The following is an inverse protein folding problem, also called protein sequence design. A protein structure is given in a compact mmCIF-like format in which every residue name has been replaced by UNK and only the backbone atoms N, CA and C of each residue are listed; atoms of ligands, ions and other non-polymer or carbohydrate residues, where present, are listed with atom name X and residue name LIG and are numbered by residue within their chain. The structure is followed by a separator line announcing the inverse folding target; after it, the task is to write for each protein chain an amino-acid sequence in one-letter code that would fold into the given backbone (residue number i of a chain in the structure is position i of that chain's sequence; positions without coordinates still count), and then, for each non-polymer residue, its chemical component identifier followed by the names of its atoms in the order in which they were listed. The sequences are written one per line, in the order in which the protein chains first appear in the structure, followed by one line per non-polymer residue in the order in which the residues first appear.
data_IF_107729136406
#
_entry.id   IF_107729136406
#
_cell.length_a   1.000
_cell.length_b   1.000
_cell.length_c   1.000
_cell.angle_alpha   90.00
_cell.angle_beta   90.00
_cell.angle_gamma   90.00
#
_symmetry.space_group_name_H-M   'P 1'
#
loop_
_entity.id
_entity.type
_entity.pdbx_description
1 polymer ?
#
# COMPACT_ATOMS: atom_id res chain seq x y z
N UNK A 1 1.52 13.41 -18.84
CA UNK A 1 1.93 11.97 -19.04
C UNK A 1 3.58 11.99 -18.18
N UNK A 2 4.36 12.90 -17.78
CA UNK A 2 5.67 13.19 -17.37
C UNK A 2 5.81 13.64 -15.68
N UNK A 3 4.95 13.56 -15.21
CA UNK A 3 4.57 13.99 -13.65
C UNK A 3 5.34 12.93 -12.57
N UNK A 4 5.33 11.67 -13.03
CA UNK A 4 5.27 10.71 -11.86
C UNK A 4 3.84 9.96 -11.33
N UNK A 5 2.36 10.65 -11.92
CA UNK A 5 1.18 10.54 -11.29
C UNK A 5 -0.03 10.20 -12.42
N UNK A 6 -0.54 9.14 -12.19
CA UNK A 6 -1.32 8.63 -13.07
C UNK A 6 -0.81 7.81 -14.07
N UNK A 7 -0.77 7.56 -15.25
CA UNK A 7 -0.34 7.23 -16.27
C UNK A 7 1.26 7.82 -16.59
N UNK A 8 2.64 7.39 -16.21
CA UNK A 8 3.51 8.34 -16.43
C UNK A 8 4.23 7.42 -18.11
N UNK A 9 5.27 7.96 -18.98
CA UNK A 9 5.75 7.63 -19.90
C UNK A 9 7.57 8.41 -20.06
N UNK A 10 7.99 7.54 -19.80
CA UNK A 10 9.18 7.50 -19.83
C UNK A 10 10.00 7.04 -21.41
N UNK A 11 11.33 8.04 -22.10
CA UNK A 11 12.13 7.36 -23.24
C UNK A 11 13.13 6.84 -22.69
N UNK A 12 13.87 6.08 -22.92
CA UNK A 12 15.54 5.46 -22.13
C UNK A 12 16.21 6.37 -23.54
N UNK A 13 17.03 7.03 -22.92
CA UNK A 13 18.31 8.07 -23.84
C UNK A 13 19.43 6.80 -24.18
N UNK A 14 19.15 5.25 -23.71
CA UNK A 14 20.21 4.45 -24.02
C UNK A 14 19.80 4.09 -25.46
N UNK A 15 18.32 3.63 -25.74
CA UNK A 15 17.83 2.69 -26.53
C UNK A 15 16.76 3.32 -27.83
N UNK A 16 16.36 4.54 -26.84
CA UNK A 16 15.03 5.53 -27.18
C UNK A 16 13.66 4.37 -27.35
N UNK A 17 14.01 3.63 -26.41
CA UNK A 17 12.82 2.72 -26.52
C UNK A 17 11.56 3.55 -25.26
N UNK A 18 10.56 2.93 -25.09
CA UNK A 18 9.36 3.58 -24.17
C UNK A 18 9.05 2.87 -23.43
N UNK A 19 8.52 3.32 -21.63
CA UNK A 19 8.40 2.62 -21.20
C UNK A 19 7.17 3.58 -20.37
N UNK A 20 6.35 2.41 -19.86
CA UNK A 20 5.02 2.91 -19.20
C UNK A 20 4.62 2.94 -17.88
N UNK A 21 4.47 3.43 -16.95
CA UNK A 21 3.91 2.68 -15.45
C UNK A 21 2.95 3.77 -14.86
N UNK A 22 1.80 3.04 -14.07
CA UNK A 22 0.68 3.77 -13.34
C UNK A 22 1.57 4.45 -12.12
N UNK A 23 0.77 5.35 -11.50
CA UNK A 23 1.23 5.59 -9.69
C UNK A 23 -0.20 6.07 -9.81
N UNK A 24 -0.97 5.47 -8.54
CA UNK A 24 -2.32 6.03 -8.53
C UNK A 24 -2.80 6.30 -7.31
N UNK A 25 -1.70 5.99 -6.33
CA UNK A 25 -1.58 6.46 -4.92
C UNK A 25 -1.50 7.88 -4.69
N UNK A 26 -2.25 8.56 -3.91
CA UNK A 26 -3.77 8.57 -3.61
C UNK A 26 -4.82 8.61 -4.17
N UNK A 27 -4.75 9.44 -5.06
CA UNK A 27 -6.27 9.79 -5.62
C UNK A 27 -6.08 9.81 -7.20
N UNK A 28 -5.16 9.30 -7.85
CA UNK A 28 -4.75 9.52 -9.31
C UNK A 28 -5.10 8.55 -10.72
N UNK A 29 -5.78 6.90 -9.70
CA UNK A 29 -7.07 6.67 -10.42
C UNK A 29 -7.81 7.62 -11.61
N UNK A 30 -7.94 8.42 -11.42
CA UNK A 30 -9.20 9.53 -11.74
C UNK A 30 -8.60 10.29 -13.01
N UNK A 31 -7.01 10.33 -13.62
CA UNK A 31 -6.19 10.26 -14.21
C UNK A 31 -6.47 9.23 -15.39
N UNK A 32 -6.85 8.21 -15.17
CA UNK A 32 -7.00 7.51 -16.36
C UNK A 32 -8.17 6.43 -16.55
N UNK A 33 -9.01 6.81 -15.11
CA UNK A 33 -10.44 6.14 -15.36
C UNK A 33 -11.29 6.75 -14.52
N UNK A 34 -12.78 6.69 -14.82
CA UNK A 34 -13.67 7.27 -13.74
C UNK A 34 -14.09 6.35 -12.73
N UNK A 35 -13.64 6.76 -11.17
CA UNK A 35 -13.57 5.71 -10.08
C UNK A 35 -13.85 7.04 -9.16
N UNK A 36 -14.05 6.60 -8.20
CA UNK A 36 -14.24 6.32 -6.43
C UNK A 36 -12.80 6.42 -5.71
N UNK A 37 -12.39 7.62 -5.49
CA UNK A 37 -11.35 7.13 -4.78
C UNK A 37 -11.31 7.14 -3.37
N UNK A 38 -12.04 6.23 -2.95
CA UNK A 38 -12.33 5.74 -1.80
C UNK A 38 -11.96 4.15 -1.45
N UNK A 39 -10.87 4.09 -0.53
CA UNK A 39 -10.12 2.95 -0.39
C UNK A 39 -11.36 1.63 0.07
N UNK A 40 -12.21 1.92 0.48
CA UNK A 40 -13.13 0.43 0.90
C UNK A 40 -14.12 0.74 0.06
N UNK A 41 -14.49 1.11 -1.25
CA UNK A 41 -15.47 1.45 -2.24
C UNK A 41 -14.23 0.18 -3.28
N UNK A 42 -14.49 -0.91 -2.77
CA UNK A 42 -13.59 -1.85 -4.03
C UNK A 42 -14.57 -2.17 -4.91
N UNK A 43 -13.51 -2.92 -6.10
CA UNK A 43 -14.03 -3.44 -7.11
C UNK A 43 -13.47 -4.43 -7.97
N UNK A 44 -14.20 -4.75 -8.94
CA UNK A 44 -13.20 -5.98 -9.26
C UNK A 44 -13.07 -5.09 -10.70
N UNK A 45 -11.37 -5.03 -11.63
CA UNK A 45 -10.97 -4.58 -12.40
C UNK A 45 -11.05 -5.31 -13.87
N UNK A 46 -11.41 -5.44 -15.16
CA UNK A 46 -11.05 -6.18 -16.29
C UNK A 46 -10.69 -5.05 -16.96
N UNK A 47 -8.93 -5.01 -17.46
CA UNK A 47 -8.27 -4.51 -18.40
C UNK A 47 -7.90 -5.32 -19.91
N UNK A 48 -8.85 -4.35 -21.25
CA UNK A 48 -8.18 -4.23 -22.18
C UNK A 48 -7.25 -3.58 -22.58
N UNK A 49 -5.81 -3.69 -23.54
CA UNK A 49 -5.02 -3.01 -23.70
C UNK A 49 -4.46 -3.37 -25.01
N UNK A 50 -4.51 -2.31 -25.86
CA UNK A 50 -4.01 -2.68 -26.69
C UNK A 50 -2.67 -1.61 -27.02
N UNK A 51 -1.53 -2.35 -27.64
CA UNK A 51 0.07 -1.96 -27.30
C UNK A 51 0.93 -2.55 -28.18
N UNK A 52 1.75 -2.18 -29.29
CA UNK A 52 2.61 -2.91 -29.64
C UNK A 52 3.34 -4.18 -29.48
N UNK A 53 3.03 -5.24 -29.93
CA UNK A 53 3.28 -6.55 -30.10
C UNK A 53 4.53 -6.86 -28.83
N UNK A 54 5.49 -6.63 -29.56
CA UNK A 54 7.04 -6.65 -28.68
C UNK A 54 6.77 -6.53 -26.87
N UNK A 55 5.70 -5.41 -27.25
CA UNK A 55 5.64 -4.97 -25.71
C UNK A 55 5.24 -5.42 -24.51
N UNK A 56 6.21 -5.84 -23.41
CA UNK A 56 5.35 -6.59 -22.01
C UNK A 56 4.54 -5.74 -21.72
N UNK A 57 2.84 -6.16 -21.31
CA UNK A 57 1.84 -5.88 -20.46
C UNK A 57 1.61 -5.99 -19.51
N UNK A 58 1.51 -5.88 -18.52
CA UNK A 58 1.58 -6.53 -16.84
C UNK A 58 0.63 -5.27 -16.30
N UNK A 59 -0.41 -5.84 -15.79
CA UNK A 59 -1.88 -5.32 -14.67
C UNK A 59 -1.49 -6.41 -13.71
N UNK A 60 -2.66 -6.40 -12.73
CA UNK A 60 -3.00 -6.73 -11.56
C UNK A 60 -2.98 -8.47 -11.74
N UNK A 61 -3.92 -8.82 -12.74
CA UNK A 61 -4.22 -10.05 -13.15
C UNK A 61 -2.74 -10.74 -13.81
N UNK A 62 -2.85 -12.33 -13.71
CA UNK A 62 -2.09 -12.73 -14.77
C UNK A 62 -1.96 -12.39 -16.13
N UNK A 63 -0.86 -11.95 -17.01
CA UNK A 63 -0.68 -11.42 -17.95
C UNK A 63 -0.99 -12.55 -18.75
N UNK A 64 -2.20 -12.21 -19.89
CA UNK A 64 -2.91 -13.42 -20.82
C UNK A 64 -1.62 -13.02 -22.08
N UNK A 65 -2.40 -14.15 -22.60
CA UNK A 65 -1.89 -14.17 -24.58
C UNK A 65 -2.04 -12.96 -25.08
N UNK A 66 -1.27 -12.02 -25.96
CA UNK A 66 -1.61 -11.02 -26.93
C UNK A 66 -2.16 -11.71 -27.71
N UNK A 67 -3.84 -11.65 -28.12
CA UNK A 67 -4.22 -11.29 -29.37
C UNK A 67 -3.80 -10.61 -30.40
N UNK A 68 -3.46 -10.58 -32.15
CA UNK A 68 -2.54 -9.44 -32.98
C UNK A 68 -4.08 -9.07 -33.32
N UNK A 69 -4.00 -7.81 -33.19
CA UNK A 69 -5.07 -6.83 -34.39
C UNK A 69 -4.78 -6.08 -35.27
N UNK A 70 -3.48 -5.92 -35.88
CA UNK A 70 -2.58 -5.53 -37.09
C UNK A 70 -1.01 -5.78 -36.80
N UNK A 71 -0.62 -5.42 -37.97
CA UNK A 71 0.78 -5.55 -38.19
C UNK A 71 2.01 -5.06 -36.89
N UNK A 72 2.30 -5.55 -35.99
CA UNK A 72 2.83 -5.12 -35.34
C UNK A 72 2.00 -4.76 -33.67
N UNK A 73 0.67 -4.75 -33.78
CA UNK A 73 0.11 -4.17 -32.97
C UNK A 73 -0.75 -5.63 -32.77
N UNK A 74 -0.96 -5.83 -30.71
CA UNK A 74 -1.69 -6.47 -30.41
C UNK A 74 -2.59 -6.37 -28.97
N UNK A 75 -3.50 -7.12 -28.67
CA UNK A 75 -4.40 -6.89 -27.46
C UNK A 75 -4.18 -7.77 -26.34
N UNK A 76 -3.95 -7.40 -25.03
CA UNK A 76 -3.88 -8.26 -23.96
C UNK A 76 -5.50 -7.64 -22.87
N UNK A 77 -6.00 -9.21 -23.04
CA UNK A 77 -7.93 -8.88 -22.54
C UNK A 77 -7.04 -9.53 -21.12
N UNK A 78 -7.58 -8.62 -20.07
CA UNK A 78 -6.89 -9.62 -18.67
C UNK A 78 -8.10 -9.78 -17.67
N UNK A 79 -8.13 -11.18 -17.43
CA UNK A 79 -9.13 -11.74 -16.57
C UNK A 79 -9.61 -10.41 -15.60
N UNK A 80 -11.03 -10.85 -14.87
CA UNK A 80 -11.10 -10.01 -13.79
C UNK A 80 -10.37 -9.90 -12.71
N UNK A 81 -9.77 -8.83 -12.20
CA UNK A 81 -9.09 -8.91 -10.66
C UNK A 81 -10.10 -9.51 -9.28
N UNK A 82 -9.39 -9.91 -8.47
CA UNK A 82 -10.10 -10.38 -7.38
C UNK A 82 -10.85 -8.41 -6.76
N UNK A 83 -11.09 -8.45 -6.00
CA UNK A 83 -12.21 -7.18 -5.73
C UNK A 83 -11.25 -6.32 -4.54
N UNK A 84 -10.91 -5.58 -5.12
CA UNK A 84 -9.83 -4.67 -4.77
C UNK A 84 -9.88 -3.10 -4.64
N UNK A 85 -9.12 -2.31 -4.47
CA UNK A 85 -9.03 -0.64 -4.17
C UNK A 85 -9.11 -0.17 -5.86
N UNK A 86 -9.32 0.92 -6.10
CA UNK A 86 -8.55 1.26 -6.78
C UNK A 86 -7.17 1.84 -7.05
N UNK A 87 -6.44 2.65 -6.13
CA UNK A 87 -5.40 2.86 -5.93
C UNK A 87 -4.43 2.02 -6.20
N UNK A 88 -4.51 0.10 -5.70
CA UNK A 88 -3.64 -0.43 -6.05
C UNK A 88 -3.99 -0.94 -7.09
N UNK A 89 -4.39 -0.55 -8.19
CA UNK A 89 -4.41 -1.09 -9.72
C UNK A 89 -3.21 -0.26 -10.41
N UNK A 90 -2.83 -1.69 -11.04
CA UNK A 90 -1.72 -1.00 -12.07
C UNK A 90 -1.70 -1.50 -13.44
N UNK A 91 -0.58 -0.75 -14.38
CA UNK A 91 -0.90 -0.55 -15.37
C UNK A 91 0.57 -0.61 -15.82
N UNK A 92 1.38 -1.42 -16.48
CA UNK A 92 3.02 -1.32 -16.90
C UNK A 92 3.10 -1.85 -18.54
N UNK A 93 3.75 -1.33 -18.94
CA UNK A 93 3.70 -1.46 -20.37
C UNK A 93 5.10 -1.15 -21.18
N UNK A 94 5.31 -1.75 -21.98
CA UNK A 94 6.77 -0.92 -22.49
C UNK A 94 8.03 -2.47 -23.18
N UNK A 95 8.63 -2.06 -23.71
CA UNK A 95 10.05 -3.65 -23.88
C UNK A 95 10.40 -4.27 -22.93
N UNK A 96 10.20 -4.50 -21.42
CA UNK A 96 10.86 -4.52 -20.66
C UNK A 96 11.72 -6.06 -20.95
N UNK A 97 12.83 -6.04 -20.27
CA UNK A 97 13.36 -7.47 -19.50
C UNK A 97 12.56 -7.72 -18.78
N UNK A 98 12.30 -9.20 -18.99
CA UNK A 98 11.72 -9.72 -18.09
C UNK A 98 12.87 -11.57 -17.43
N UNK A 99 12.80 -11.59 -15.76
CA UNK A 99 13.52 -12.65 -15.44
C UNK A 99 12.23 -13.10 -14.59
N UNK A 100 12.03 -14.69 -14.44
CA UNK A 100 11.04 -15.64 -14.46
C UNK A 100 11.75 -16.52 -13.09
N UNK A 101 10.84 -16.53 -11.89
CA UNK A 101 10.71 -17.67 -10.98
C UNK A 101 9.62 -18.14 -10.37
N UNK A 102 9.47 -18.69 -9.30
CA UNK A 102 8.60 -19.36 -8.05
C UNK A 102 8.43 -19.55 -7.45
N UNK A 103 7.19 -19.14 -6.68
CA UNK A 103 7.53 -19.52 -5.25
C UNK A 103 6.38 -20.50 -4.50
N UNK A 104 6.51 -21.45 -3.54
CA UNK A 104 5.54 -22.47 -3.12
C UNK A 104 4.93 -21.43 -1.82
N UNK A 105 3.81 -21.85 -1.97
CA UNK A 105 3.14 -20.28 -0.82
C UNK A 105 2.02 -21.58 -0.51
N UNK A 106 1.38 -21.38 0.91
CA UNK A 106 0.10 -22.00 1.07
C UNK A 106 -1.01 -22.46 0.43
N UNK A 107 -0.94 -21.55 -0.84
CA UNK A 107 -2.32 -22.05 -1.76
C UNK A 107 -1.38 -22.79 -2.44
N UNK A 108 -0.66 -23.08 -3.04
CA UNK A 108 0.28 -23.49 -4.36
C UNK A 108 1.57 -22.67 -4.63
N UNK A 109 1.42 -22.93 -6.15
CA UNK A 109 2.72 -22.50 -6.33
C UNK A 109 2.18 -21.16 -7.27
N UNK A 110 3.03 -19.95 -6.43
CA UNK A 110 2.78 -18.80 -7.29
C UNK A 110 3.80 -18.52 -8.17
N UNK A 111 3.65 -17.94 -9.10
CA UNK A 111 4.64 -17.17 -10.27
C UNK A 111 5.17 -16.03 -10.12
N UNK A 112 6.43 -16.15 -9.97
CA UNK A 112 7.33 -14.42 -9.58
C UNK A 112 8.08 -14.14 -11.14
N UNK A 113 7.54 -12.65 -11.46
CA UNK A 113 8.63 -12.22 -11.99
C UNK A 113 9.32 -10.58 -11.82
N UNK A 114 10.69 -10.32 -12.30
CA UNK A 114 10.95 -9.19 -11.99
C UNK A 114 11.12 -8.37 -13.56
N UNK A 115 10.73 -6.97 -13.51
CA UNK A 115 10.75 -6.49 -15.02
C UNK A 115 11.68 -5.17 -14.56
N UNK A 116 12.82 -5.12 -15.62
CA UNK A 116 13.36 -3.58 -15.76
C UNK A 116 13.50 -3.11 -17.02
N UNK A 117 14.43 -2.13 -17.43
CA UNK A 117 14.04 -1.61 -18.74
C UNK A 117 15.23 -2.46 -19.25
N UNK A 118 15.46 -2.38 -20.44
CA UNK A 118 16.39 -3.62 -21.43
C UNK A 118 18.08 -2.79 -21.23
N UNK A 119 18.23 -1.44 -21.12
CA UNK A 119 19.66 -1.17 -20.66
C UNK A 119 20.37 -1.46 -19.10
N UNK A 120 19.14 -2.21 -18.05
CA UNK A 120 19.70 -2.08 -17.08
C UNK A 120 19.72 -3.96 -16.43
N UNK A 121 19.60 -4.67 -17.71
CA UNK A 121 19.46 -5.76 -16.98
C UNK A 121 20.61 -6.48 -16.83
N UNK A 122 21.86 -5.64 -17.51
CA UNK A 122 23.09 -6.33 -16.62
C UNK A 122 23.86 -6.10 -15.19
N UNK A 123 22.72 -5.20 -14.76
CA UNK A 123 23.01 -5.15 -13.25
C UNK A 123 21.94 -5.44 -12.14
N UNK A 124 20.80 -5.63 -12.87
CA UNK A 124 19.73 -6.71 -12.58
C UNK A 124 20.22 -7.92 -10.88
N UNK A 125 20.19 -7.98 -10.07
CA UNK A 125 20.72 -9.24 -9.07
C UNK A 125 19.42 -9.58 -8.49
N UNK A 126 19.04 -10.51 -10.18
CA UNK A 126 17.48 -10.93 -9.63
C UNK A 126 17.38 -12.19 -8.52
N UNK A 127 18.85 -12.88 -8.65
CA UNK A 127 18.79 -14.17 -7.77
C UNK A 127 18.54 -13.46 -6.40
N UNK A 128 19.25 -12.27 -5.61
CA UNK A 128 18.98 -12.02 -4.50
C UNK A 128 17.57 -11.37 -4.09
N UNK A 129 17.00 -10.23 -5.29
CA UNK A 129 15.62 -10.28 -4.97
C UNK A 129 14.36 -11.54 -4.63
N UNK A 130 14.80 -12.64 -5.44
CA UNK A 130 14.34 -13.70 -5.67
C UNK A 130 14.16 -14.53 -4.00
N UNK A 131 15.17 -14.43 -3.62
CA UNK A 131 15.74 -15.08 -2.49
C UNK A 131 14.88 -14.56 -1.09
N UNK A 132 14.72 -12.81 -1.23
CA UNK A 132 14.46 -11.80 -0.53
C UNK A 132 13.30 -12.61 -0.36
N UNK A 133 12.39 -12.22 -1.12
CA UNK A 133 11.10 -12.21 -1.77
C UNK A 133 10.29 -13.80 -1.17
N UNK A 134 10.98 -14.62 -1.37
CA UNK A 134 10.75 -15.99 -1.17
C UNK A 134 10.44 -16.47 0.06
N UNK A 135 11.70 -15.64 1.07
CA UNK A 135 11.57 -15.53 2.60
C UNK A 135 10.65 -14.78 2.78
N UNK A 136 10.59 -13.19 2.53
CA UNK A 136 9.25 -12.53 2.56
C UNK A 136 7.46 -14.03 2.72
N UNK A 137 7.68 -14.28 1.82
CA UNK A 137 6.16 -15.21 1.31
C UNK A 137 6.44 -16.56 2.99
N UNK A 138 7.34 -16.98 3.07
CA UNK A 138 7.68 -17.74 3.81
C UNK A 138 7.17 -17.28 5.34
N UNK A 139 7.75 -16.25 5.50
CA UNK A 139 7.53 -15.62 7.13
C UNK A 139 6.29 -14.91 7.15
N UNK A 140 5.75 -14.00 6.21
CA UNK A 140 4.59 -13.60 6.11
C UNK A 140 3.60 -14.68 6.11
N UNK A 141 3.06 -15.46 5.50
CA UNK A 141 2.06 -16.11 5.78
C UNK A 141 2.46 -17.18 6.83
N UNK A 142 3.59 -17.63 7.72
CA UNK A 142 3.14 -18.45 8.97
C UNK A 142 3.05 -17.00 9.97
N UNK A 143 3.47 -15.48 10.09
CA UNK A 143 2.74 -14.55 11.03
C UNK A 143 1.27 -14.36 11.07
N UNK A 144 1.47 -14.16 9.86
CA UNK A 144 -0.22 -13.90 9.76
C UNK A 144 -1.27 -14.83 9.39
N UNK A 145 -0.84 -16.23 9.76
CA UNK A 145 -1.46 -17.67 9.27
C UNK A 145 -2.20 -16.76 8.25
N UNK A 146 -2.30 -16.87 7.28
CA UNK A 146 -2.91 -16.26 5.86
C UNK A 146 -2.35 -16.75 4.85
N UNK A 147 -2.50 -17.50 3.95
CA UNK A 147 -1.89 -17.74 2.67
C UNK A 147 -2.32 -16.51 1.62
N UNK A 148 -1.14 -16.45 0.75
CA UNK A 148 -1.25 -15.05 -0.01
C UNK A 148 -2.26 -15.00 -0.95
N UNK A 149 -2.96 -13.88 -1.05
CA UNK A 149 -4.37 -13.82 -1.35
C UNK A 149 -4.26 -13.40 -2.92
N UNK A 150 -3.30 -13.52 -3.77
CA UNK A 150 -3.01 -13.13 -5.24
C UNK A 150 -2.70 -13.94 -5.71
N UNK A 151 -2.83 -14.03 -7.48
CA UNK A 151 -2.19 -15.15 -8.09
C UNK A 151 -0.86 -14.84 -9.09
N UNK A 152 -0.23 -13.86 -8.82
CA UNK A 152 0.75 -14.03 -9.10
C UNK A 152 1.58 -12.51 -8.31
N UNK A 153 3.02 -12.39 -8.66
CA UNK A 153 3.80 -11.66 -8.05
C UNK A 153 4.88 -10.67 -8.65
N UNK A 154 4.38 -9.96 -9.59
CA UNK A 154 5.61 -9.33 -10.19
C UNK A 154 6.51 -8.06 -9.23
N UNK A 155 7.35 -7.69 -9.83
CA UNK A 155 7.95 -6.45 -9.53
C UNK A 155 9.32 -5.90 -10.26
N UNK A 156 8.12 -4.90 -11.13
CA UNK A 156 8.27 -3.56 -11.76
C UNK A 156 9.38 -2.26 -11.41
N UNK A 157 10.39 -2.75 -11.97
CA UNK A 157 12.01 -1.24 -11.68
C UNK A 157 11.20 -0.80 -12.58
N UNK A 158 10.87 0.40 -12.22
CA UNK A 158 10.35 1.66 -12.87
C UNK A 158 10.86 2.75 -12.70
N UNK A 159 11.21 3.28 -14.09
CA UNK A 159 12.38 4.74 -13.97
C UNK A 159 11.54 5.67 -13.71
N UNK A 160 12.29 6.94 -13.72
CA UNK A 160 11.56 8.09 -12.82
C UNK A 160 10.37 8.41 -12.18
N UNK A 161 10.54 6.82 -10.89
CA UNK A 161 9.64 6.54 -10.00
C UNK A 161 9.65 7.41 -9.04
N UNK A 162 8.86 8.57 -8.58
CA UNK A 162 8.39 9.00 -7.60
C UNK A 162 8.81 8.82 -6.43
N UNK A 163 8.44 7.71 -5.98
CA UNK A 163 8.52 6.79 -4.41
C UNK A 163 9.40 5.58 -4.45
N UNK A 164 9.65 5.34 -3.25
CA UNK A 164 10.69 4.05 -3.04
C UNK A 164 9.95 2.86 -3.49
N UNK A 165 8.44 2.70 -3.41
CA UNK A 165 7.73 1.68 -4.59
C UNK A 165 6.25 1.68 -3.94
N UNK A 166 5.46 1.06 -4.27
CA UNK A 166 3.90 0.72 -4.34
C UNK A 166 3.48 -0.50 -4.64
N UNK A 167 2.44 -1.01 -3.88
CA UNK A 167 2.03 -2.37 -2.99
C UNK A 167 1.09 -2.57 -4.65
N UNK A 168 0.98 -2.22 -5.69
CA UNK A 168 0.07 -2.66 -6.53
C UNK A 168 -0.21 -3.74 -6.41
N UNK A 169 -1.30 -4.40 -6.48
CA UNK A 169 -1.79 -5.50 -5.94
C UNK A 169 -1.39 -6.71 -7.10
N UNK A 170 -0.32 -7.58 -6.87
CA UNK A 170 0.16 -8.66 -7.56
C UNK A 170 1.12 -8.18 -8.66
N UNK A 171 1.42 -6.65 -8.29
CA UNK A 171 2.14 -5.57 -9.52
C UNK A 171 2.99 -5.06 -8.95
N UNK A 172 3.91 -4.85 -7.77
CA UNK A 172 4.25 -3.77 -7.42
C UNK A 172 5.31 -3.35 -8.41
N UNK A 173 5.11 -1.70 -8.12
CA UNK A 173 6.13 -0.87 -9.03
C UNK A 173 7.47 -0.53 -7.99
N UNK A 174 8.73 -0.49 -8.19
CA UNK A 174 9.70 -0.18 -7.42
C UNK A 174 10.64 0.61 -8.08
N UNK A 175 11.28 1.59 -7.68
CA UNK A 175 12.02 2.78 -7.83
C UNK A 175 13.79 1.63 -8.74
N UNK A 176 13.75 2.10 -9.38
CA UNK A 176 14.88 1.24 -10.19
C UNK A 176 16.32 1.90 -9.81
N UNK A 177 16.35 2.69 -8.88
CA UNK A 177 17.54 3.43 -7.97
C UNK A 177 18.05 2.01 -7.41
N UNK A 178 16.99 1.05 -6.71
CA UNK A 178 17.20 -0.54 -6.63
C UNK A 178 18.06 -1.27 -6.98
N UNK A 179 18.67 -0.99 -8.86
CA UNK A 179 18.79 -1.89 -9.36
C UNK A 179 20.82 -1.16 -9.34
N UNK A 180 21.43 -1.58 -8.41
CA UNK A 180 22.76 -1.29 -8.37
C UNK A 180 23.86 -1.24 -9.70
N UNK A 181 23.97 -0.28 -10.47
CA UNK A 181 24.88 -0.21 -11.37
C UNK A 181 26.48 -0.84 -11.18
N UNK A 182 26.46 -0.22 -9.69
CA UNK A 182 28.07 -0.33 -9.38
C UNK A 182 28.27 -1.33 -7.97
N UNK A 183 28.98 -2.00 -7.24
CA UNK A 183 29.47 -2.06 -5.92
C UNK A 183 28.67 -1.27 -5.37
N UNK A 184 27.36 -1.56 -3.84
CA UNK A 184 27.51 -0.58 -3.04
C UNK A 184 27.56 -0.84 -1.61
N UNK A 185 27.48 -0.51 -0.82
CA UNK A 185 27.06 -0.81 0.66
C UNK A 185 26.38 -1.80 1.09
N UNK A 186 26.47 -2.38 2.13
CA UNK A 186 25.72 -3.23 2.58
C UNK A 186 24.60 -2.49 3.27
N UNK A 187 24.71 -1.60 3.35
CA UNK A 187 23.58 -0.79 3.94
C UNK A 187 22.51 -0.55 2.82
N UNK A 188 23.05 -0.18 1.66
CA UNK A 188 21.57 0.04 0.25
C UNK A 188 22.02 -1.27 -0.16
N UNK A 189 22.01 -2.40 0.01
CA UNK A 189 21.17 -3.66 0.08
C UNK A 189 20.29 -3.83 1.26
N UNK A 190 20.38 -3.74 2.28
CA UNK A 190 19.86 -3.98 3.33
C UNK A 190 18.45 -3.42 3.07
N UNK A 191 18.65 -1.86 2.46
CA UNK A 191 17.34 -1.06 2.00
C UNK A 191 16.62 -1.56 1.08
N UNK A 192 17.22 -1.65 0.66
CA UNK A 192 16.54 -2.72 -1.07
C UNK A 192 15.82 -3.44 -0.44
N UNK A 193 16.57 -4.57 0.68
CA UNK A 193 16.16 -5.68 0.91
C UNK A 193 14.72 -5.38 1.90
N UNK A 194 14.65 -4.33 2.89
CA UNK A 194 13.43 -3.81 3.60
C UNK A 194 12.48 -3.50 2.58
N UNK A 195 12.53 -2.76 1.31
CA UNK A 195 11.77 -2.18 0.51
C UNK A 195 11.09 -3.27 -0.07
N UNK A 196 11.48 -4.11 -0.71
CA UNK A 196 11.26 -5.78 -1.21
C UNK A 196 10.09 -5.95 -0.19
N UNK A 197 9.91 -6.42 1.37
CA UNK A 197 9.67 -6.92 2.49
C UNK A 197 8.19 -6.20 2.62
N UNK A 198 8.85 -4.77 2.67
CA UNK A 198 7.60 -4.01 3.12
C UNK A 198 6.20 -3.70 1.95
N UNK A 199 6.81 -3.66 0.37
CA UNK A 199 5.95 -4.42 -0.69
C UNK A 199 5.14 -5.15 -0.56
N UNK A 200 5.24 -6.29 -0.23
CA UNK A 200 4.92 -7.71 -0.08
C UNK A 200 4.25 -7.77 1.39
N UNK A 201 4.59 -6.99 2.26
CA UNK A 201 3.88 -7.18 3.51
C UNK A 201 2.43 -6.30 3.02
N UNK A 202 2.35 -5.24 2.22
CA UNK A 202 0.98 -4.87 2.14
C UNK A 202 -0.04 -5.79 1.30
N UNK A 203 -0.23 -6.75 0.74
CA UNK A 203 -0.70 -7.98 0.47
C UNK A 203 -1.53 -8.06 0.92
N UNK A 204 -1.13 -8.62 2.49
CA UNK A 204 -1.83 -8.71 3.96
C UNK A 204 -2.85 -6.96 3.85
N UNK A 205 -2.27 -6.31 4.40
CA UNK A 205 -2.11 -5.09 5.16
C UNK A 205 -2.05 -4.45 3.93
N UNK A 206 -2.98 -3.62 3.75
CA UNK A 206 -3.12 -2.36 2.61
C UNK A 206 -4.13 -2.80 1.36
N UNK A 207 -3.76 -4.66 1.20
CA UNK A 207 -4.55 -4.86 -0.53
C UNK A 207 -5.73 -5.67 0.24
N UNK A 208 -5.59 -7.04 1.36
CA UNK A 208 -6.71 -7.95 1.56
C UNK A 208 -6.91 -7.32 2.52
N UNK A 209 -6.85 -6.31 3.61
CA UNK A 209 -7.56 -5.73 4.87
C UNK A 209 -7.19 -4.39 4.26
N UNK A 210 -8.31 -3.43 4.08
CA UNK A 210 -7.94 -1.70 3.74
C UNK A 210 -8.35 -1.32 4.31
N UNK A 211 -8.43 -0.08 5.13
CA UNK A 211 -8.85 1.21 5.69
C UNK A 211 -9.99 1.21 4.99
N UNK A 212 -10.93 1.81 5.62
CA UNK A 212 -11.98 2.68 5.23
C UNK A 212 -12.06 3.63 4.55
N UNK A 213 -11.50 4.93 5.30
CA UNK A 213 -10.71 5.76 5.03
C UNK A 213 -9.00 6.02 5.46
N UNK A 214 -8.71 7.44 4.79
CA UNK A 214 -6.96 7.89 4.96
C UNK A 214 -6.70 8.15 6.16
N UNK A 215 -7.69 7.93 6.96
CA UNK A 215 -7.22 8.12 8.78
C UNK A 215 -6.85 7.15 9.67
N UNK A 216 -7.17 6.20 9.28
CA UNK A 216 -6.00 4.85 8.97
C UNK A 216 -5.19 4.60 7.99
N UNK A 217 -4.39 5.47 7.56
CA UNK A 217 -2.92 5.03 6.91
C UNK A 217 -2.40 4.00 7.32
N UNK A 218 -2.02 5.03 8.59
CA UNK A 218 -1.22 3.92 9.66
C UNK A 218 -1.49 2.73 9.94
N UNK A 219 -2.99 2.11 9.15
CA UNK A 219 -2.76 0.53 9.51
C UNK A 219 -2.03 -0.32 8.17
N UNK A 220 -1.88 0.29 7.16
CA UNK A 220 -1.49 0.27 6.29
C UNK A 220 0.20 0.76 6.28
N UNK A 221 0.80 0.85 6.32
CA UNK A 221 2.38 1.59 6.58
C UNK A 221 2.75 1.27 7.45
N UNK A 222 2.47 1.42 8.75
CA UNK A 222 3.31 1.20 10.22
C UNK A 222 3.01 -0.25 9.90
N UNK A 223 1.69 -1.05 9.97
CA UNK A 223 1.67 -2.32 9.78
C UNK A 223 3.12 -3.10 8.99
N UNK A 224 3.06 -2.55 7.53
CA UNK A 224 3.87 -3.01 6.05
C UNK A 224 5.50 -2.49 6.86
N UNK A 225 5.84 -1.57 7.13
CA UNK A 225 7.13 -0.95 8.51
C UNK A 225 7.53 -2.04 9.40
N UNK A 226 6.66 -2.38 10.29
CA UNK A 226 6.65 -3.51 11.28
C UNK A 226 7.17 -4.51 10.38
N UNK A 227 6.73 -5.11 10.02
CA UNK A 227 5.99 -6.51 9.27
C UNK A 227 7.73 -6.75 8.65
N UNK A 228 8.18 -6.08 7.52
CA UNK A 228 8.95 -5.79 6.79
C UNK A 228 10.31 -6.11 7.84
N UNK A 229 10.61 -4.99 8.21
CA UNK A 229 11.90 -5.19 9.68
C UNK A 229 11.56 -6.35 10.44
N UNK A 230 10.39 -6.85 10.76
CA UNK A 230 10.25 -7.91 11.51
C UNK A 230 10.80 -8.84 10.55
N UNK A 231 10.25 -9.64 9.63
CA UNK A 231 10.58 -9.98 8.29
C UNK A 231 12.25 -9.86 8.53
N UNK A 232 12.85 -8.99 8.28
CA UNK A 232 14.03 -8.88 7.49
C UNK A 232 14.96 -9.32 8.79
N UNK A 233 14.56 -9.04 9.94
CA UNK A 233 15.31 -9.12 11.40
C UNK A 233 15.38 -10.46 11.62
N UNK A 234 14.23 -11.70 11.48
CA UNK A 234 14.52 -13.21 11.48
C UNK A 234 14.04 -13.76 10.59
N UNK A 235 13.96 -13.47 9.41
CA UNK A 235 14.34 -14.83 8.06
C UNK A 235 15.35 -14.40 7.50
N UNK A 236 16.06 -13.16 7.37
CA UNK A 236 17.14 -12.66 6.46
C UNK A 236 18.66 -12.58 7.27
N UNK A 237 19.55 -12.20 6.57
CA UNK A 237 20.78 -11.87 7.20
C UNK A 237 20.91 -11.25 7.93
N UNK A 238 20.12 -9.71 7.97
CA UNK A 238 20.68 -8.75 8.36
C UNK A 238 19.10 -8.76 9.93
N UNK A 239 20.11 -9.57 10.89
CA UNK A 239 19.59 -9.53 11.94
C UNK A 239 19.66 -8.64 13.26
N UNK A 240 20.09 -7.28 13.02
CA UNK A 240 20.43 -6.24 13.46
C UNK A 240 19.55 -5.18 12.85
N UNK A 241 18.54 -5.85 11.74
CA UNK A 241 17.40 -4.78 10.84
C UNK A 241 16.89 -3.42 12.17
N UNK A 242 16.56 -4.22 13.40
CA UNK A 242 15.61 -3.22 14.39
C UNK A 242 16.86 -2.25 14.95
N UNK A 243 18.03 -2.23 14.81
CA UNK A 243 18.87 -1.73 15.15
C UNK A 243 18.53 -0.11 14.00
N UNK A 244 19.02 -0.99 12.67
CA UNK A 244 18.97 0.29 11.77
C UNK A 244 17.77 1.08 11.64
N UNK A 245 16.61 0.05 11.87
CA UNK A 245 15.31 1.06 12.20
C UNK A 245 15.24 1.96 13.40
N UNK A 246 15.84 1.71 14.51
CA UNK A 246 15.75 2.66 15.41
C UNK A 246 16.92 4.06 15.24
N UNK A 247 17.57 3.78 14.21
CA UNK A 247 18.75 4.81 14.00
C UNK A 247 18.83 5.89 12.34
N UNK A 248 17.80 4.65 12.11
CA UNK A 248 17.27 5.56 10.67
C UNK A 248 15.99 6.16 10.87
N UNK A 249 14.72 4.78 10.98
CA UNK A 249 13.56 5.33 10.80
C UNK A 249 12.96 6.25 12.02
N UNK A 250 12.82 5.49 13.07
CA UNK A 250 13.03 6.31 14.02
C UNK A 250 13.43 7.51 14.55
N UNK A 251 14.64 7.85 13.89
CA UNK A 251 15.13 8.88 14.39
C UNK A 251 14.45 10.17 13.38
N UNK A 252 13.83 9.38 11.84
CA UNK A 252 12.98 10.19 11.51
C UNK A 252 11.37 10.45 12.02
N UNK A 253 10.89 9.92 12.70
CA UNK A 253 9.96 9.98 13.17
C UNK A 253 10.01 11.05 14.47
N UNK A 254 11.11 10.74 15.42
CA UNK A 254 11.44 11.88 16.33
C UNK A 254 11.81 13.06 15.80
N UNK A 255 12.24 13.91 14.60
CA UNK A 255 12.36 14.69 13.94
C UNK A 255 11.28 15.58 13.69
N UNK A 256 10.12 14.57 12.72
CA UNK A 256 9.12 15.44 12.64
C UNK A 256 8.14 15.50 13.96
N UNK A 257 7.98 13.97 14.96
CA UNK A 257 7.00 14.43 16.28
C UNK A 257 7.15 15.43 17.05
N UNK A 258 8.50 16.22 16.99
CA UNK A 258 9.01 17.53 17.40
C UNK A 258 8.88 19.05 16.83
N UNK A 259 8.49 18.81 15.93
CA UNK A 259 7.92 19.67 15.06
C UNK A 259 6.19 20.24 15.39
N UNK A 260 5.74 21.32 15.24
CA UNK A 260 4.63 22.15 15.60
C UNK A 260 4.02 21.77 14.41
N UNK A 261 4.12 20.72 13.23
CA UNK A 261 3.15 20.38 12.38
C UNK A 261 2.82 18.81 12.77
N UNK A 262 3.81 18.33 13.40
CA UNK A 262 3.10 16.60 14.46
C UNK A 262 1.99 16.64 14.61
N UNK A 263 1.80 15.22 14.37
CA UNK A 263 -0.19 14.85 13.95
C UNK A 263 0.04 13.61 15.08
N UNK A 264 -1.15 13.14 15.27
CA UNK A 264 -1.17 11.79 16.01
C UNK A 264 -1.00 10.71 14.54
N UNK A 265 -0.49 9.57 15.74
CA UNK A 265 -0.93 8.16 14.33
C UNK A 265 -1.86 7.99 13.54
N UNK A 266 -3.23 8.28 14.42
CA UNK A 266 -4.59 7.98 13.40
C UNK A 266 -4.81 9.66 13.08
N UNK A 267 -4.34 10.12 12.10
CA UNK A 267 -4.79 11.10 11.25
C UNK A 267 -6.16 12.14 11.37
N UNK A 268 -6.29 13.46 11.71
CA UNK A 268 -7.86 13.61 11.01
C UNK A 268 -7.33 14.09 9.45
N UNK A 269 -7.61 13.30 8.60
CA UNK A 269 -8.26 13.19 7.24
C UNK A 269 -9.35 13.67 7.11
N UNK A 270 -9.48 14.98 6.03
CA UNK A 270 -10.95 15.74 5.90
C UNK A 270 -10.94 15.32 4.17
N UNK A 271 -10.05 15.42 3.73
CA UNK A 271 -9.87 15.43 2.08
C UNK A 271 -8.78 14.74 2.02
N UNK A 272 -8.17 14.53 0.07
CA UNK A 272 -7.08 14.00 -0.27
C UNK A 272 -6.08 14.71 -0.55
N UNK A 273 -5.59 15.93 0.16
CA UNK A 273 -5.21 16.69 -0.08
C UNK A 273 -3.86 16.73 1.56
N UNK A 274 -4.92 16.16 3.18
CA UNK A 274 -4.54 16.08 3.89
C UNK A 274 -3.78 14.58 3.78
N UNK A 275 -3.85 13.73 3.05
CA UNK A 275 -3.16 12.27 2.92
C UNK A 275 -1.93 12.90 2.68
N UNK A 276 -1.55 13.27 1.81
CA UNK A 276 -0.52 13.69 0.82
C UNK A 276 0.39 13.71 2.32
N UNK A 277 0.28 15.13 3.09
CA UNK A 277 1.56 15.20 3.77
C UNK A 277 1.25 14.38 5.00
N UNK A 278 0.65 13.23 5.11
CA UNK A 278 0.87 12.33 6.17
C UNK A 278 1.46 11.04 5.69
N UNK A 279 2.26 10.60 4.59
CA UNK A 279 3.07 10.13 3.98
C UNK A 279 4.44 10.09 4.49
N UNK A 280 4.44 10.14 6.23
CA UNK A 280 5.69 10.58 6.85
C UNK A 280 6.29 9.68 8.11
N UNK A 281 7.19 10.26 8.63
CA UNK A 281 7.70 9.41 9.81
C UNK A 281 6.84 9.03 10.88
N UNK A 282 5.93 9.93 11.20
CA UNK A 282 4.58 9.49 12.28
C UNK A 282 4.22 8.02 11.56
N UNK A 283 3.12 8.49 10.51
CA UNK A 283 2.74 7.45 10.05
C UNK A 283 3.44 6.07 9.74
N UNK A 284 4.49 6.15 8.97
CA UNK A 284 5.30 4.81 9.14
C UNK A 284 6.10 4.49 10.59
N UNK A 285 7.15 5.21 10.77
CA UNK A 285 7.77 4.84 12.19
C UNK A 285 7.74 4.83 13.53
N UNK A 286 6.74 6.09 13.32
CA UNK A 286 6.49 5.81 14.60
C UNK A 286 4.97 4.82 15.35
N UNK A 287 4.35 4.71 14.03
CA UNK A 287 3.40 3.72 14.12
C UNK A 287 3.83 2.33 14.09
N UNK A 288 4.71 1.69 13.66
CA UNK A 288 5.59 0.64 13.08
C UNK A 288 6.02 0.15 14.56
N UNK A 289 6.37 1.34 15.53
CA UNK A 289 6.87 1.51 17.10
C UNK A 289 6.33 0.90 17.85
N UNK A 290 4.82 0.68 18.01
CA UNK A 290 3.40 0.23 18.46
C UNK A 290 3.38 -1.34 18.27
N UNK A 291 3.50 -1.62 17.21
CA UNK A 291 3.04 -3.48 17.39
C UNK A 291 4.43 -4.09 17.87
N UNK A 292 5.25 -3.52 17.31
CA UNK A 292 6.96 -3.60 18.01
C UNK A 292 7.43 -3.86 19.82
N UNK A 293 6.67 -2.82 20.05
CA UNK A 293 6.57 -2.50 21.95
C UNK A 293 5.77 -3.83 22.11
N UNK A 294 4.29 -3.97 21.57
CA UNK A 294 3.66 -4.81 21.79
C UNK A 294 3.97 -6.41 22.26
N UNK A 295 4.73 -6.85 20.86
CA UNK A 295 5.62 -7.58 21.07
C UNK A 295 6.73 -7.79 22.14
N UNK A 296 7.69 -6.77 22.24
CA UNK A 296 8.19 -6.96 23.15
C UNK A 296 7.75 -7.40 24.92
N UNK A 297 6.33 -6.55 24.83
CA UNK A 297 6.11 -7.09 25.91
C UNK A 297 5.30 -8.09 26.56
N UNK A 298 6.17 -9.24 25.53
CA UNK A 298 5.63 -10.61 25.67
C UNK A 298 3.90 -10.87 25.54
N UNK A 299 3.16 -9.85 24.61
CA UNK A 299 2.20 -10.06 23.89
C UNK A 299 2.01 -10.14 22.49
N UNK A 300 3.31 -10.83 22.45
CA UNK A 300 3.46 -11.10 20.71
C UNK A 300 1.81 -12.56 20.29
N UNK A 301 1.63 -13.16 20.84
CA UNK A 301 1.06 -14.90 21.04
C UNK A 301 -0.47 -13.87 20.56
N UNK A 302 -0.84 -12.25 21.55
CA UNK A 302 -2.04 -11.97 21.01
C UNK A 302 -1.82 -11.20 20.30
N UNK A 303 -1.14 -10.52 19.49
CA UNK A 303 -0.76 -9.58 18.84
C UNK A 303 -0.72 -10.24 17.15
N UNK A 304 -0.26 -11.88 17.26
CA UNK A 304 -0.50 -12.74 16.21
C UNK A 304 -1.47 -13.31 15.94
N UNK A 305 -2.37 -13.57 17.03
CA UNK A 305 -3.99 -14.26 17.09
C UNK A 305 -4.84 -13.23 16.44
N UNK A 306 -4.35 -11.77 17.07
CA UNK A 306 -5.12 -10.46 16.75
C UNK A 306 -5.65 -10.49 15.10
N UNK A 307 -4.21 -10.47 14.39
CA UNK A 307 -3.79 -10.16 13.10
C UNK A 307 -4.73 -11.53 11.99
N UNK A 308 -4.01 -12.52 12.48
CA UNK A 308 -4.70 -13.50 12.03
C UNK A 308 -6.71 -14.06 12.62
N UNK A 309 -7.23 -13.29 13.07
CA UNK A 309 -8.32 -13.13 13.01
C UNK A 309 -9.07 -12.17 12.42
N UNK A 310 -8.33 -10.88 12.43
CA UNK A 310 -8.50 -9.86 11.61
C UNK A 310 -9.01 -10.38 10.11
N UNK A 311 -7.48 -10.36 9.12
CA UNK A 311 -7.32 -11.39 8.32
C UNK A 311 -8.59 -12.21 7.71
N UNK A 312 -8.78 -13.41 8.32
CA UNK A 312 -10.08 -14.32 8.49
C UNK A 312 -11.32 -13.78 8.43
N UNK A 313 -11.49 -12.64 9.32
CA UNK A 313 -13.05 -12.16 9.23
C UNK A 313 -13.02 -11.67 7.90
N UNK A 314 -11.66 -10.50 7.50
CA UNK A 314 -12.28 -10.03 6.09
C UNK A 314 -12.15 -10.23 4.78
N UNK A 315 -11.69 -12.07 5.15
CA UNK A 315 -12.13 -13.25 4.23
C UNK A 315 -13.10 -13.89 3.75
N UNK A 316 -13.40 -13.86 5.03
CA UNK A 316 -15.42 -14.36 5.14
C UNK A 316 -15.97 -13.17 4.81
N UNK A 317 -15.97 -12.20 4.91
CA UNK A 317 -16.93 -10.79 4.76
C UNK A 317 -16.88 -10.92 2.95
N UNK A 318 -15.89 -11.46 2.83
CA UNK A 318 -15.44 -11.12 1.13
C UNK A 318 -16.18 -12.39 0.03
N UNK A 319 -16.40 -13.48 0.66
CA UNK A 319 -17.20 -14.69 0.36
C UNK A 319 -18.69 -14.68 0.42
N UNK A 320 -19.12 -13.68 0.76
CA UNK A 320 -20.73 -14.31 1.44
C UNK A 320 -21.27 -12.31 0.67
N UNK A 321 -20.37 -12.00 0.03
CA UNK A 321 -21.05 -11.13 -1.31
C UNK A 321 -21.94 -12.00 -2.24
N UNK A 322 -21.71 -13.02 -2.49
CA UNK A 322 -22.68 -13.94 -3.56
C UNK A 322 -23.40 -14.81 -3.49
N UNK A 323 -24.25 -14.80 -2.33
CA UNK A 323 -25.38 -15.37 -1.17
C UNK A 323 -26.42 -14.45 -1.37
N UNK A 324 -28.16 -14.37 -0.89
CA UNK A 324 -28.69 -13.98 -1.66
C UNK A 324 -28.78 -12.92 -0.25
N UNK A 325 -28.44 -11.25 -0.79
CA UNK A 325 -28.89 -10.18 0.03
C UNK A 325 -30.04 -9.85 0.47
N UNK A 326 -30.75 -10.39 1.78
CA UNK A 326 -31.53 -9.73 2.71
C UNK A 326 -31.29 -11.20 4.47
N UNK A 327 -30.71 -10.33 5.06
CA UNK A 327 -30.90 -10.54 6.46
C UNK A 327 -29.27 -10.83 7.39
N UNK A 328 -28.41 -9.75 7.28
CA UNK A 328 -27.50 -9.70 7.95
C UNK A 328 -27.08 -8.04 8.34
N UNK A 329 -28.20 -7.32 8.19
CA UNK A 329 -27.77 -5.65 8.62
C UNK A 329 -27.58 -5.69 9.76
N UNK A 330 -27.73 -6.53 11.04
CA UNK A 330 -28.03 -5.89 12.81
C UNK A 330 -26.45 -6.32 13.45
N UNK A 331 -25.86 -6.97 12.92
CA UNK A 331 -25.35 -7.69 14.11
C UNK A 331 -23.54 -7.96 13.60
N UNK A 332 -23.29 -7.77 12.75
CA UNK A 332 -21.67 -7.67 11.97
C UNK A 332 -21.12 -6.14 12.27
N UNK A 333 -21.06 -5.53 13.01
CA UNK A 333 -20.05 -4.57 13.51
C UNK A 333 -18.71 -5.21 13.99
N UNK A 334 -17.84 -6.01 13.09
CA UNK A 334 -16.54 -6.00 13.79
C UNK A 334 -15.89 -4.46 14.94
N UNK A 335 -15.28 -4.71 16.05
CA UNK A 335 -15.41 -3.58 16.90
C UNK A 335 -13.87 -3.63 16.52
N UNK A 336 -12.73 -3.34 15.40
CA UNK A 336 -11.60 -3.40 15.44
C UNK A 336 -11.31 -2.30 15.73
N UNK A 337 -11.67 -1.41 16.65
CA UNK A 337 -11.93 0.10 17.32
C UNK A 337 -11.12 -0.47 18.86
N UNK A 338 -11.01 -1.42 19.38
CA UNK A 338 -10.78 -1.80 20.77
C UNK A 338 -9.35 -1.85 20.91
N UNK A 339 -8.96 -3.03 20.02
CA UNK A 339 -7.47 -3.54 19.49
C UNK A 339 -7.17 -2.21 19.06
N UNK A 340 -6.91 -1.67 18.26
CA UNK A 340 -6.40 -0.82 17.78
C UNK A 340 -6.11 0.94 18.81
N UNK A 341 -7.64 1.05 18.73
CA UNK A 341 -7.73 1.82 19.75
C UNK A 341 -7.03 1.94 21.57
N UNK A 342 -6.91 0.58 21.65
CA UNK A 342 -6.35 0.43 22.97
C UNK A 342 -4.12 0.49 22.60
N UNK A 343 -3.90 0.01 21.21
CA UNK A 343 -2.52 0.53 21.21
C UNK A 343 -2.33 1.93 20.39
N UNK A 344 -3.36 2.69 20.06
CA UNK A 344 -2.35 3.83 20.09
C UNK A 344 -2.96 4.91 21.30
N UNK A 345 -3.54 4.43 22.22
CA UNK A 345 -4.01 5.24 23.15
C UNK A 345 -2.76 4.72 24.69
N UNK A 346 -2.27 3.82 24.35
CA UNK A 346 -1.05 3.63 25.71
C UNK A 346 0.40 4.39 25.03
N UNK A 347 0.75 4.61 23.82
CA UNK A 347 1.36 5.53 23.07
C UNK A 347 1.74 7.15 23.99
N UNK A 348 0.63 7.66 24.85
CA UNK A 348 0.74 8.67 25.47
C UNK A 348 1.08 8.24 27.29
N UNK A 349 2.28 7.76 27.37
CA UNK A 349 2.59 7.73 28.66
C UNK A 349 4.55 8.22 28.75
N UNK A 350 4.67 9.11 29.28
CA UNK A 350 5.61 8.98 30.06
C UNK A 350 7.00 9.84 28.89
N UNK A 351 6.59 11.33 29.24
CA UNK A 351 7.41 12.31 29.91
C UNK A 351 6.81 13.22 30.42
N UNK A 352 6.69 12.77 32.56
CA UNK A 352 6.67 13.94 33.58
C UNK A 352 7.83 13.91 33.74
N UNK A 353 8.44 15.24 33.34
CA UNK A 353 9.71 15.83 33.91
C UNK A 353 8.83 16.25 35.47
N UNK A 354 9.65 15.86 36.12
CA UNK A 354 9.42 15.99 37.82
C UNK A 354 9.50 17.73 38.53
N UNK A 355 8.49 18.09 39.39
CA UNK A 355 8.38 19.34 39.53
C UNK A 355 7.05 19.75 39.83
N UNK A 356 5.99 20.20 40.67
CA UNK A 356 5.07 20.98 41.08
C UNK A 356 3.83 20.20 42.29
N UNK A 357 3.89 20.24 43.40
CA UNK A 357 3.00 19.96 44.10
C UNK A 357 2.13 21.04 44.48
N UNK A 358 1.27 21.01 44.20
CA UNK A 358 -0.26 21.48 44.60
C UNK A 358 -0.84 23.02 43.82
N UNK A 359 -1.69 22.35 43.42
CA UNK A 359 -3.29 22.70 43.40
C UNK A 359 -4.03 22.13 42.18
N UNK A 360 -5.45 21.93 42.79
CA UNK A 360 -6.19 21.20 42.52
C UNK A 360 -7.31 22.36 41.77
N UNK A 361 -8.11 22.18 40.55
CA UNK A 361 -9.50 22.71 40.77
C UNK A 361 -10.18 21.72 40.01
N UNK A 362 -11.41 21.51 40.42
CA UNK A 362 -12.51 20.73 40.26
C UNK A 362 -13.02 21.11 38.81
N UNK A 363 -13.86 19.55 38.33
CA UNK A 363 -14.41 19.57 36.55
C UNK A 363 -15.80 21.11 36.74
N UNK A 364 -14.79 21.69 35.75
CA UNK A 364 -15.79 21.99 34.72
C UNK A 364 -16.57 21.32 33.73
N UNK A 365 -17.85 21.00 34.17
CA UNK A 365 -18.86 20.06 33.02
C UNK A 365 -19.16 21.51 32.20
N UNK A 366 -18.57 21.04 31.05
CA UNK A 366 -19.75 22.11 29.70
C UNK A 366 -20.87 21.59 29.35
N UNK A 367 -22.02 22.17 30.15
CA UNK A 367 -23.97 22.00 29.59
C UNK A 367 -23.25 22.51 27.91
N UNK A 368 -23.48 21.52 26.52
CA UNK A 368 -24.09 22.60 25.58
C UNK A 368 -25.64 21.99 25.29
N UNK A 369 -26.10 23.12 25.73
CA UNK A 369 -27.60 23.79 25.19
C UNK A 369 -28.07 22.94 24.08
N UNK A 370 -29.33 22.00 23.40
CA UNK A 370 -29.90 21.53 22.46
C UNK A 370 -30.06 22.39 21.60
N UNK A 371 -30.51 23.78 21.87
CA UNK A 371 -31.33 24.95 21.10
C UNK A 371 -30.37 25.37 20.35
N UNK A 372 -29.08 25.38 20.38
CA UNK A 372 -27.67 26.03 19.34
C UNK A 372 -27.80 25.38 18.23
N UNK A 373 -28.02 24.19 17.91
CA UNK A 373 -28.06 23.33 16.76
C UNK A 373 -29.04 23.56 15.77
N UNK A 374 -29.73 24.55 15.82
CA UNK A 374 -30.84 24.92 15.03
C UNK A 374 -30.78 26.10 14.08
N UNK A 375 -29.65 26.70 13.80
CA UNK A 375 -29.52 27.95 13.41
C UNK A 375 -28.31 27.73 12.54
N UNK A 376 -28.37 27.18 11.04
CA UNK A 376 -27.85 27.58 10.14
C UNK A 376 -27.55 26.58 8.66
N UNK A 377 -28.53 25.92 8.72
CA UNK A 377 -28.75 25.72 6.81
C UNK A 377 -30.08 26.17 6.58
N UNK A 378 -29.37 27.18 5.64
CA UNK A 378 -30.46 27.50 4.44
C UNK A 378 -29.64 27.22 3.35
N UNK A 379 -30.90 26.27 2.48
CA UNK A 379 -30.60 25.84 0.90
C UNK A 379 -30.42 27.34 0.06
N UNK A 380 -29.07 27.07 -0.96
CA UNK A 380 -29.50 28.09 -1.53
C UNK A 380 -30.26 26.99 -2.91
N UNK A 381 -30.49 28.48 -3.61
CA UNK A 381 -31.64 28.14 -4.98
C UNK A 381 -30.75 27.39 -5.74
N UNK A 382 -31.68 26.47 -6.19
CA UNK A 382 -30.93 26.14 -7.71
C UNK A 382 -30.73 26.88 -8.64
N UNK A 383 -29.40 26.57 -9.57
CA UNK A 383 -28.52 27.41 -10.70
C UNK A 383 -29.37 26.99 -11.72
N UNK A 384 -29.16 27.63 -12.96
CA UNK A 384 -30.19 27.11 -14.21
C UNK A 384 -29.32 26.33 -14.80
N UNK A 385 -29.87 25.32 -15.47
CA UNK A 385 -29.00 24.24 -16.50
C UNK A 385 -28.60 24.78 -17.31
N UNK A 386 -27.32 24.53 -17.91
CA UNK A 386 -26.67 24.97 -19.15
C UNK A 386 -26.48 23.72 -19.62
N UNK A 387 -26.87 23.69 -21.05
CA UNK A 387 -26.77 22.93 -21.81
C UNK A 387 -25.38 22.35 -22.69
N UNK A 388 -24.69 21.47 -22.50
CA UNK A 388 -23.44 21.47 -23.07
C UNK A 388 -23.80 20.85 -24.63
N UNK A 389 -22.74 20.96 -25.63
CA UNK A 389 -23.08 20.52 -26.76
C UNK A 389 -22.46 19.09 -26.93
N UNK A 390 -23.33 18.34 -27.77
CA UNK A 390 -23.19 17.20 -27.67
C UNK A 390 -22.08 16.74 -29.24
N UNK A 391 -20.21 16.83 -29.04
CA UNK A 391 -19.71 16.37 -29.90
C UNK A 391 -20.31 15.05 -30.69
N UNK A 392 -20.24 14.55 -31.79
CA UNK A 392 -20.47 13.75 -32.35
C UNK A 392 -18.83 13.36 -33.18
N UNK A 393 -18.32 12.15 -32.70
CA UNK A 393 -16.99 11.84 -33.79
C UNK A 393 -17.81 11.25 -35.00
N UNK A 394 -17.45 12.13 -35.82
CA UNK A 394 -16.44 11.03 -37.44
C UNK A 394 -15.23 10.65 -37.30
#
# INVERSE_FOLDING_TARGET
MNTGEGLHRFVDPVDDEVYLYSQFEVADCRRMFAVFEQPDLKATYAFTITAPSHWQVVSNSPTPEPEPVRDGVATWAFAPTQRMSCYITALVAGPYAVVRDEVTSRRGTVPLAIYCRQSLLEHLDADNIFDCTKRGFAFFENEFDCEYPFEKYDQLFSPEYNMGAMENAGAVTINEVYIFRAKVTEALVERRALTLLHELAHMWFGNLVTMKWWNDLWLNESFAEWASTTCQSEATEWRTAWTTFSAAEKSWAYRQDQLSSTHPIVAPIRDLEDVEVNFDGITYAKGASVPQAARRLRRAGALRRGSARLLRQVRLGQHDAAGPARRARADLRPRPRHLVQALARDGRGEHAAAGDRDRRPGPHLLRLDPADVRRGFRDPAPAPARRWPVCRAR
#
